data_IF_970671288710
#
_entry.id   IF_970671288710
#
_cell.length_a   1.000
_cell.length_b   1.000
_cell.length_c   1.000
_cell.angle_alpha   90.00
_cell.angle_beta   90.00
_cell.angle_gamma   90.00
#
_symmetry.space_group_name_H-M   'P 1'
#
loop_
_entity.id
_entity.type
_entity.pdbx_description
1 polymer ?
#
# COMPACT_ATOMS: atom_id res chain seq x y z
N UNK A 1 -14.89 -9.78 2.20
CA UNK A 1 -13.99 -8.87 1.65
C UNK A 1 -14.89 -7.78 0.33
N UNK A 2 -15.63 -7.15 0.50
CA UNK A 2 -16.45 -6.28 -1.16
C UNK A 2 -15.11 -5.67 -1.66
N UNK A 3 -15.55 -5.22 -3.25
CA UNK A 3 -14.70 -5.17 -4.26
C UNK A 3 -13.51 -3.63 -3.42
N UNK A 4 -14.30 -2.31 -3.22
CA UNK A 4 -13.25 -1.05 -2.57
C UNK A 4 -12.30 -1.86 -1.47
N UNK A 5 -13.06 -2.92 -0.41
CA UNK A 5 -12.08 -3.02 0.35
C UNK A 5 -10.75 -4.29 0.12
N UNK A 6 -11.31 -5.14 -1.23
CA UNK A 6 -9.80 -5.32 -1.80
C UNK A 6 -8.90 -4.30 -2.67
N UNK A 7 -9.21 -3.36 -2.84
CA UNK A 7 -8.20 -2.62 -3.60
C UNK A 7 -7.70 -1.97 -2.03
N UNK A 8 -8.01 -1.41 -1.04
CA UNK A 8 -7.02 -1.35 0.01
C UNK A 8 -6.21 -2.08 0.77
N UNK A 9 -6.79 -3.15 1.04
CA UNK A 9 -6.10 -4.72 1.15
C UNK A 9 -4.64 -4.83 0.06
N UNK A 10 -5.29 -4.68 -1.48
CA UNK A 10 -4.42 -4.50 -2.14
C UNK A 10 -3.20 -3.45 -1.74
N UNK A 11 -3.62 -2.38 -1.36
CA UNK A 11 -2.92 -0.86 -1.10
C UNK A 11 -1.81 -1.54 -0.02
N UNK A 12 -2.78 -1.44 0.74
CA UNK A 12 -2.31 -2.04 2.39
C UNK A 12 -0.89 -2.97 1.75
N UNK A 13 -0.56 -4.43 1.06
CA UNK A 13 0.35 -4.84 0.58
C UNK A 13 1.55 -4.25 -0.03
N UNK A 14 0.98 -3.25 -1.12
CA UNK A 14 2.02 -2.66 -1.89
C UNK A 14 2.70 -1.83 -1.04
N UNK A 15 1.92 -0.89 0.26
CA UNK A 15 2.65 0.02 1.46
C UNK A 15 3.97 -0.81 2.14
N UNK A 16 3.29 -1.70 2.25
CA UNK A 16 4.39 -2.80 3.04
C UNK A 16 5.58 -3.26 2.23
N UNK A 17 5.59 -3.38 1.02
CA UNK A 17 6.46 -4.02 -0.06
C UNK A 17 7.23 -2.87 -0.24
N UNK A 18 6.67 -1.77 -0.56
CA UNK A 18 7.27 -0.34 -0.53
C UNK A 18 8.74 0.18 0.77
N UNK A 19 7.81 -0.37 2.07
CA UNK A 19 8.31 0.25 3.16
C UNK A 19 9.36 -0.98 3.44
N UNK A 20 9.17 -1.67 2.81
CA UNK A 20 10.04 -3.17 3.00
C UNK A 20 11.34 -3.08 2.06
N UNK A 21 11.28 -2.70 0.84
CA UNK A 21 12.45 -2.45 -0.03
C UNK A 21 13.46 -2.20 0.29
N UNK A 22 13.32 -1.17 1.24
CA UNK A 22 14.69 -1.03 1.96
C UNK A 22 15.58 -2.18 2.56
N UNK A 23 14.99 -3.34 2.72
CA UNK A 23 15.56 -4.31 4.05
C UNK A 23 15.23 -4.68 5.11
N UNK A 24 14.85 -3.23 5.55
CA UNK A 24 14.58 -3.71 6.95
C UNK A 24 13.26 -3.04 7.79
N UNK A 25 11.96 -3.53 7.97
CA UNK A 25 11.42 -2.73 8.59
C UNK A 25 11.44 -2.83 10.24
N UNK A 26 12.01 -1.74 10.47
CA UNK A 26 11.74 -1.76 12.15
C UNK A 26 10.56 -1.81 12.80
N UNK A 27 10.48 -2.20 13.71
CA UNK A 27 9.46 -1.55 14.70
C UNK A 27 9.22 -0.38 14.62
N UNK A 28 9.78 0.56 14.62
CA UNK A 28 9.59 1.95 14.89
C UNK A 28 8.31 2.32 13.50
N UNK A 29 9.02 1.65 12.34
CA UNK A 29 8.41 2.55 11.33
C UNK A 29 6.96 1.69 10.93
N UNK A 30 6.84 0.39 11.56
CA UNK A 30 5.33 -0.10 11.73
C UNK A 30 4.63 0.65 12.17
N UNK A 31 5.07 1.39 13.61
CA UNK A 31 4.14 2.57 14.15
C UNK A 31 3.80 3.36 13.55
N UNK A 32 4.73 4.21 13.08
CA UNK A 32 5.02 5.96 12.24
C UNK A 32 3.70 5.39 11.11
N UNK A 33 3.83 3.99 10.22
CA UNK A 33 2.91 3.80 9.07
C UNK A 33 1.68 3.50 9.84
N UNK A 34 1.45 2.93 10.64
CA UNK A 34 0.03 3.26 11.13
C UNK A 34 -0.72 4.12 11.85
N UNK A 35 0.23 4.95 12.40
CA UNK A 35 0.22 6.50 13.07
C UNK A 35 -0.30 6.79 11.36
N UNK A 36 0.40 7.51 10.64
CA UNK A 36 0.51 7.94 9.26
C UNK A 36 -1.09 7.47 8.27
N UNK A 37 -0.92 6.54 8.20
CA UNK A 37 -2.62 5.63 7.62
C UNK A 37 -4.03 6.09 8.72
N UNK A 38 -3.44 6.40 9.84
CA UNK A 38 -4.32 6.77 10.89
C UNK A 38 -5.05 7.88 10.44
N UNK A 39 -4.01 8.57 10.30
CA UNK A 39 -3.93 10.54 10.23
C UNK A 39 -4.75 10.90 8.89
N UNK A 40 -4.18 9.83 7.32
CA UNK A 40 -4.31 10.08 6.29
C UNK A 40 -6.12 8.73 5.85
N UNK A 41 -6.54 7.87 6.70
CA UNK A 41 -7.55 7.20 6.38
C UNK A 41 -8.70 8.27 7.27
N UNK A 42 -8.71 8.41 8.42
CA UNK A 42 -9.23 9.25 9.00
C UNK A 42 -9.90 10.24 8.06
N UNK A 43 -9.13 11.04 7.25
CA UNK A 43 -8.85 12.28 6.70
C UNK A 43 -9.97 11.75 5.01
N UNK A 44 -10.26 10.65 5.14
CA UNK A 44 -10.97 10.29 3.60
C UNK A 44 -12.55 9.29 3.96
N UNK A 45 -12.85 9.25 5.15
CA UNK A 45 -14.06 9.06 5.64
C UNK A 45 -14.92 7.75 4.70
N UNK A 46 -13.58 6.93 4.94
CA UNK A 46 -14.38 5.62 4.17
C UNK A 46 -14.05 4.97 5.08
N UNK A 47 -15.14 4.09 5.84
CA UNK A 47 -15.30 3.24 7.19
C UNK A 47 -14.18 2.39 7.25
N UNK A 48 -13.29 2.22 6.30
CA UNK A 48 -12.02 1.13 5.99
C UNK A 48 -10.76 1.60 6.98
N UNK A 49 -10.80 0.83 8.05
CA UNK A 49 -9.74 0.88 8.96
C UNK A 49 -8.30 0.78 8.14
N UNK A 50 -7.96 1.39 7.28
CA UNK A 50 -6.86 0.90 6.49
C UNK A 50 -5.57 0.71 7.53
N UNK A 51 -5.29 1.60 8.50
CA UNK A 51 -4.79 1.11 9.34
C UNK A 51 -4.19 -0.42 10.01
N UNK A 52 -5.66 -0.85 10.12
CA UNK A 52 -6.35 -2.01 10.76
C UNK A 52 -5.68 -3.44 9.86
N UNK A 53 -6.21 -2.90 8.41
CA UNK A 53 -6.10 -3.76 6.98
C UNK A 53 -3.92 -3.98 7.41
N UNK A 54 -3.61 -2.45 6.96
CA UNK A 54 -2.05 -3.09 6.81
C UNK A 54 -1.87 -3.43 7.93
N UNK A 55 -1.81 -3.59 9.22
CA UNK A 55 -1.38 -3.92 10.15
C UNK A 55 -1.80 -5.88 10.46
N UNK A 56 -3.05 -6.35 10.03
CA UNK A 56 -2.98 -7.61 9.51
C UNK A 56 -2.25 -8.39 8.69
N UNK A 57 -1.89 -7.36 7.72
CA UNK A 57 -0.72 -7.98 6.65
C UNK A 57 0.76 -7.99 7.37
N UNK A 58 0.97 -7.28 7.92
CA UNK A 58 1.86 -7.21 8.78
C UNK A 58 2.43 -7.82 9.40
N UNK A 59 1.12 -8.26 10.14
CA UNK A 59 1.57 -9.64 11.08
C UNK A 59 1.41 -11.09 10.53
N UNK A 60 0.84 -11.03 9.13
CA UNK A 60 0.49 -11.84 8.26
C UNK A 60 1.25 -12.50 7.28
N UNK A 61 2.35 -11.24 7.07
CA UNK A 61 3.34 -11.49 5.65
C UNK A 61 4.44 -10.88 6.06
N UNK A 62 5.06 -10.60 7.16
CA UNK A 62 5.72 -9.66 7.74
C UNK A 62 7.13 -10.03 7.40
N UNK A 63 7.12 -11.78 7.20
CA UNK A 63 8.52 -12.37 6.54
C UNK A 63 8.28 -12.39 5.40
N UNK A 64 7.70 -12.37 4.21
CA UNK A 64 7.23 -12.08 3.05
C UNK A 64 7.97 -11.40 2.11
N UNK A 65 9.00 -11.72 1.05
CA UNK A 65 9.55 -10.67 0.16
C UNK A 65 8.90 -9.58 -0.48
N UNK A 66 9.40 -8.46 -0.57
CA UNK A 66 8.46 -7.41 -1.39
C UNK A 66 7.70 -7.73 -2.69
N UNK A 67 8.95 -8.55 -3.19
CA UNK A 67 8.04 -8.91 -4.48
C UNK A 67 6.73 -9.83 -4.27
N UNK A 68 6.73 -10.62 -3.55
CA UNK A 68 5.69 -11.67 -3.21
C UNK A 68 4.47 -10.86 -3.02
N UNK A 69 4.68 -9.33 -1.62
CA UNK A 69 3.37 -8.97 -1.55
C UNK A 69 3.15 -8.07 -2.77
N UNK A 70 3.98 -7.79 -3.64
CA UNK A 70 3.70 -6.75 -4.94
C UNK A 70 2.48 -7.59 -5.81
N UNK A 71 2.71 -8.93 -6.50
CA UNK A 71 2.71 -10.07 -7.30
C UNK A 71 0.60 -10.16 -6.19
N UNK A 72 1.02 -10.27 -4.59
CA UNK A 72 -0.58 -10.33 -4.15
C UNK A 72 -0.94 -9.27 -4.10
N UNK A 73 -0.68 -7.93 -4.26
CA UNK A 73 -1.30 -6.57 -4.46
C UNK A 73 -1.92 -6.51 -5.41
N UNK A 74 -1.24 -6.12 -6.70
CA UNK A 74 -1.79 -6.65 -7.95
C UNK A 74 -2.59 -8.10 -8.07
N UNK A 75 -2.67 -8.77 -7.55
CA UNK A 75 -3.91 -9.88 -7.46
C UNK A 75 -5.14 -9.71 -7.01
N UNK A 76 -5.10 -8.57 -6.14
CA UNK A 76 -5.81 -8.04 -5.67
C UNK A 76 -6.59 -7.14 -6.51
N UNK A 77 -5.77 -6.23 -7.16
CA UNK A 77 -5.84 -5.13 -8.16
C UNK A 77 -6.68 -5.47 -8.88
N UNK A 78 -6.58 -6.55 -9.58
CA UNK A 78 -6.74 -7.38 -10.64
C UNK A 78 -8.66 -7.90 -10.37
N UNK A 79 -8.69 -8.22 -9.35
CA UNK A 79 -9.81 -9.22 -8.80
C UNK A 79 -11.19 -7.94 -8.32
N UNK A 80 -10.82 -6.96 -8.06
CA UNK A 80 -10.88 -5.33 -7.82
C UNK A 80 -10.86 -4.59 -8.66
N UNK A 81 -10.94 -4.89 -10.38
CA UNK A 81 -10.95 -3.83 -11.21
C UNK A 81 -12.09 -3.27 -11.60
N UNK A 82 -12.68 -3.87 -11.08
CA UNK A 82 -14.39 -3.27 -12.04
C UNK A 82 -14.66 -1.95 -10.53
N UNK A 83 -13.97 -1.69 -9.45
CA UNK A 83 -14.10 -0.94 -8.42
C UNK A 83 -13.30 0.01 -8.63
N UNK A 84 -12.17 0.40 -9.19
CA UNK A 84 -11.19 1.15 -9.58
C UNK A 84 -12.03 2.32 -10.28
N UNK A 85 -11.86 3.46 -9.14
CA UNK A 85 -12.15 4.69 -9.93
C UNK A 85 -11.26 5.56 -10.47
N UNK A 86 -11.44 6.22 -11.57
CA UNK A 86 -10.55 7.23 -11.83
C UNK A 86 -9.66 8.06 -10.89
N UNK A 87 -9.99 8.36 -10.07
CA UNK A 87 -9.52 9.13 -8.89
C UNK A 87 -8.59 8.25 -8.42
N UNK A 88 -8.94 7.07 -7.63
CA UNK A 88 -8.23 6.07 -7.43
C UNK A 88 -6.58 5.72 -7.73
N UNK A 89 -6.67 5.93 -9.24
CA UNK A 89 -5.32 5.77 -10.17
C UNK A 89 -4.39 6.78 -9.64
N UNK A 90 -5.02 7.99 -9.76
CA UNK A 90 -3.71 9.17 -8.86
C UNK A 90 -3.84 9.18 -7.60
N UNK A 91 -4.36 8.45 -6.79
CA UNK A 91 -4.58 8.46 -5.56
C UNK A 91 -3.92 7.62 -4.50
N UNK A 92 -3.47 6.59 -5.21
CA UNK A 92 -3.53 5.38 -4.71
C UNK A 92 -1.93 5.32 -5.06
N UNK A 93 -1.12 6.05 -5.69
CA UNK A 93 0.53 6.21 -6.15
C UNK A 93 0.87 7.49 -5.35
N UNK A 94 -0.34 8.17 -5.30
CA UNK A 94 0.35 9.71 -4.25
C UNK A 94 0.61 9.50 -2.86
N UNK A 95 -0.83 8.23 -2.32
CA UNK A 95 -0.40 7.50 -0.91
C UNK A 95 0.73 6.89 -0.76
N UNK A 96 1.12 6.13 -1.34
CA UNK A 96 2.23 5.54 -1.83
C UNK A 96 3.21 6.08 -1.40
N UNK A 97 3.71 7.13 -2.09
CA UNK A 97 4.74 8.23 -2.18
C UNK A 97 4.75 8.69 -0.85
N UNK A 98 3.41 9.00 -0.62
CA UNK A 98 3.34 9.74 1.36
C UNK A 98 3.89 9.28 2.22
N UNK A 99 3.26 7.83 2.20
CA UNK A 99 4.33 7.08 3.17
C UNK A 99 5.21 6.72 2.98
N UNK A 100 6.19 6.54 1.76
CA UNK A 100 7.88 6.27 1.62
C UNK A 100 8.53 7.49 1.87
N UNK A 101 7.91 8.45 1.88
CA UNK A 101 8.46 9.84 2.52
C UNK A 101 8.27 10.24 4.19
N UNK A 102 7.28 9.59 4.74
CA UNK A 102 7.14 9.86 5.70
C UNK A 102 7.66 8.70 6.89
N UNK A 103 8.68 7.90 6.42
CA UNK A 103 10.02 7.02 7.18
C UNK A 103 11.08 7.92 6.82
N UNK A 104 11.69 8.04 5.65
CA UNK A 104 12.57 8.34 5.42
C UNK A 104 12.61 8.99 3.46
N UNK A 105 13.80 9.78 3.17
CA UNK A 105 13.56 10.01 1.70
C UNK A 105 13.68 8.29 0.77
N UNK A 106 12.73 9.14 -0.03
CA UNK A 106 12.10 7.85 -0.84
C UNK A 106 13.79 7.49 -1.74
N UNK A 107 14.05 6.13 -1.31
CA UNK A 107 15.09 5.31 -2.20
C UNK A 107 14.92 4.94 -3.27
N UNK A 108 15.61 4.73 -4.57
CA UNK A 108 15.08 4.18 -6.06
C UNK A 108 14.56 2.59 -5.66
N UNK A 109 15.03 2.55 -5.29
CA UNK A 109 13.97 0.56 -4.85
C UNK A 109 12.50 1.15 -4.69
N UNK A 110 12.05 2.07 -3.54
CA UNK A 110 11.09 2.39 -3.38
C UNK A 110 10.22 2.71 -4.14
N UNK A 111 11.16 3.81 -5.01
CA UNK A 111 10.49 4.41 -6.38
C UNK A 111 9.96 3.68 -7.20
N UNK A 112 10.90 2.52 -7.74
CA UNK A 112 10.65 1.57 -8.98
C UNK A 112 9.33 0.97 -8.51
N UNK A 113 9.16 0.78 -7.34
CA UNK A 113 7.83 -0.38 -6.71
C UNK A 113 6.44 1.00 -7.13
N UNK A 114 6.73 2.03 -7.04
CA UNK A 114 5.63 3.28 -6.90
C UNK A 114 5.60 3.06 -8.31
N UNK A 115 6.25 3.40 -9.13
CA UNK A 115 6.76 3.87 -10.93
C UNK A 115 5.66 2.55 -11.08
N UNK A 116 6.50 1.68 -10.91
CA UNK A 116 5.54 -0.14 -11.76
C UNK A 116 4.39 -0.18 -11.14
N UNK A 117 4.04 -0.01 -9.92
CA UNK A 117 2.78 0.43 -9.78
C UNK A 117 1.55 1.08 -10.55
N UNK A 118 2.26 2.29 -10.31
CA UNK A 118 1.26 3.56 -11.32
C UNK A 118 0.77 2.40 -12.99
N UNK A 119 1.93 2.19 -13.53
CA UNK A 119 1.81 1.90 -14.96
C UNK A 119 1.15 0.60 -15.09
N UNK A 120 0.89 -0.18 -13.83
CA UNK A 120 0.60 -1.68 -13.91
C UNK A 120 -1.14 -0.99 -14.05
N UNK A 121 -1.47 -0.44 -12.53
CA UNK A 121 -2.94 0.64 -12.53
C UNK A 121 -3.29 0.97 -13.68
N UNK A 122 -2.72 1.97 -14.78
CA UNK A 122 -3.32 2.56 -16.04
C UNK A 122 -3.03 1.43 -16.68
N UNK A 123 -2.76 0.41 -16.88
CA UNK A 123 -3.03 -1.04 -17.44
C UNK A 123 -4.25 -1.68 -16.81
N UNK A 124 -4.92 -1.46 -15.93
CA UNK A 124 -6.14 -2.29 -15.52
C UNK A 124 -7.46 -1.63 -16.06
#
# INVERSE_FOLDING_TARGET
MEGKERLYYGLGKLAFAVAKADGKIDPEERRKLHDLVMQDAACKNSGLDISEIIFHILKKYGADKPESLYDQAMKEFKTAQNFIEDDMRSDFPALLEKIARAFHPITEEENEIIQRFRKDLEQL
#
